data_IF_658592830318
#
_entry.id   IF_658592830318
#
_cell.length_a   1.000
_cell.length_b   1.000
_cell.length_c   1.000
_cell.angle_alpha   90.00
_cell.angle_beta   90.00
_cell.angle_gamma   90.00
#
_symmetry.space_group_name_H-M   'P 1'
#
loop_
_entity.id
_entity.type
_entity.pdbx_description
1 polymer ?
#
# COMPACT_ATOMS: atom_id res chain seq x y z
N UNK A 1 -14.59 4.01 -16.77
CA UNK A 1 -14.71 5.62 -16.58
C UNK A 1 -14.45 5.84 -17.49
N UNK A 2 -15.33 6.90 -17.91
CA UNK A 2 -15.39 7.35 -19.57
C UNK A 2 -15.09 8.84 -19.48
N UNK A 3 -13.45 8.74 -18.63
CA UNK A 3 -12.98 9.72 -19.41
C UNK A 3 -11.97 9.97 -20.37
N UNK A 4 -11.50 11.20 -20.79
CA UNK A 4 -10.36 11.55 -22.36
C UNK A 4 -9.50 10.84 -21.66
N UNK A 5 -8.84 10.90 -20.76
CA UNK A 5 -7.35 10.34 -20.44
C UNK A 5 -7.53 8.40 -20.33
N UNK A 6 -8.94 7.89 -20.10
CA UNK A 6 -8.92 6.61 -20.13
C UNK A 6 -9.43 6.27 -21.81
N UNK A 7 -9.76 7.13 -22.27
CA UNK A 7 -10.17 7.08 -24.11
C UNK A 7 -8.68 7.01 -24.27
N UNK A 8 -7.64 7.65 -24.06
CA UNK A 8 -6.66 7.99 -24.73
C UNK A 8 -5.36 6.79 -24.32
N UNK A 9 -5.71 6.19 -23.26
CA UNK A 9 -4.78 5.02 -22.68
C UNK A 9 -5.05 3.98 -23.13
N UNK A 10 -6.37 3.82 -23.75
CA UNK A 10 -6.89 2.79 -24.59
C UNK A 10 -6.42 2.82 -26.06
N UNK A 11 -6.67 3.83 -26.33
CA UNK A 11 -6.15 3.94 -28.14
C UNK A 11 -4.65 3.85 -28.01
N UNK A 12 -3.76 4.45 -26.94
CA UNK A 12 -2.56 3.68 -27.05
C UNK A 12 -1.95 2.51 -27.14
N UNK A 13 -2.52 1.85 -26.09
CA UNK A 13 -2.49 0.57 -25.75
C UNK A 13 -2.59 0.12 -27.13
N UNK A 14 -3.89 0.19 -28.03
CA UNK A 14 -4.45 -0.91 -28.99
C UNK A 14 -3.49 -0.31 -30.37
N UNK A 15 -2.90 1.03 -30.35
CA UNK A 15 -1.36 1.51 -31.18
C UNK A 15 -0.57 0.92 -31.21
N UNK A 16 -0.34 0.24 -29.85
CA UNK A 16 0.95 -1.11 -29.33
C UNK A 16 0.94 -2.52 -29.53
N UNK A 17 -0.45 -2.36 -30.39
CA UNK A 17 -0.90 -3.96 -30.21
C UNK A 17 -1.47 -4.89 -29.06
N UNK A 18 -1.16 -3.62 -27.73
CA UNK A 18 -1.35 -4.45 -26.23
C UNK A 18 -2.70 -4.91 -25.94
N UNK A 19 -3.07 -5.79 -25.26
CA UNK A 19 -4.17 -5.73 -24.35
C UNK A 19 -4.41 -5.47 -22.78
N UNK A 20 -5.38 -4.52 -22.33
CA UNK A 20 -5.59 -4.35 -20.95
C UNK A 20 -6.52 -6.09 -20.77
N UNK A 21 -6.23 -6.23 -19.75
CA UNK A 21 -6.56 -7.10 -18.87
C UNK A 21 -6.82 -7.19 -17.49
N UNK A 22 -7.81 -7.29 -17.39
CA UNK A 22 -8.16 -6.92 -15.26
C UNK A 22 -7.95 -8.30 -14.41
N UNK A 23 -6.47 -8.44 -13.79
CA UNK A 23 -6.60 -9.41 -12.95
C UNK A 23 -7.83 -10.09 -12.09
N UNK A 24 -8.20 -11.03 -11.96
CA UNK A 24 -8.75 -11.67 -10.61
C UNK A 24 -8.69 -12.09 -9.68
N UNK A 25 -8.80 -11.82 -8.45
CA UNK A 25 -8.45 -12.50 -7.28
C UNK A 25 -8.69 -13.98 -7.55
N UNK A 26 -7.48 -14.12 -6.97
CA UNK A 26 -6.28 -15.77 -6.80
C UNK A 26 -5.82 -15.65 -8.15
N UNK A 27 -5.54 -15.12 -9.53
CA UNK A 27 -4.54 -15.42 -10.46
C UNK A 27 -2.89 -14.76 -9.45
N UNK A 28 -2.73 -15.65 -10.65
CA UNK A 28 -0.79 -14.92 -10.09
C UNK A 28 -0.25 -15.08 -11.87
N UNK A 29 0.62 -14.38 -11.92
CA UNK A 29 1.39 -14.60 -13.19
C UNK A 29 2.82 -14.29 -12.76
N UNK A 30 3.74 -14.66 -13.63
CA UNK A 30 5.53 -14.92 -13.22
C UNK A 30 5.52 -13.53 -13.74
N UNK A 31 6.63 -12.94 -12.62
CA UNK A 31 7.68 -11.47 -13.35
C UNK A 31 9.02 -11.76 -13.32
N UNK A 32 9.59 -12.49 -13.80
CA UNK A 32 11.12 -12.70 -14.00
C UNK A 32 11.31 -13.72 -12.96
N UNK A 33 12.11 -13.97 -11.71
CA UNK A 33 12.37 -14.47 -10.46
C UNK A 33 11.09 -13.76 -9.63
N UNK A 34 10.49 -13.10 -9.67
CA UNK A 34 9.27 -12.97 -8.81
C UNK A 34 7.71 -13.60 -9.48
N UNK A 35 7.10 -13.67 -8.61
CA UNK A 35 5.39 -14.22 -8.79
C UNK A 35 4.91 -12.72 -8.38
N UNK A 36 3.84 -12.22 -9.32
CA UNK A 36 2.90 -11.38 -8.52
C UNK A 36 1.28 -12.37 -8.77
N UNK A 37 0.50 -12.41 -7.15
CA UNK A 37 -0.46 -12.56 -7.14
C UNK A 37 -1.01 -11.94 -6.70
N UNK A 38 -2.75 -11.91 -7.29
CA UNK A 38 -3.97 -10.69 -6.86
C UNK A 38 -4.46 -11.55 -5.79
N UNK A 39 -5.63 -10.42 -5.18
CA UNK A 39 -6.40 -10.45 -4.31
C UNK A 39 -7.50 -9.67 -4.40
N UNK A 40 -7.29 -8.58 -4.82
CA UNK A 40 -8.23 -7.66 -5.11
C UNK A 40 -8.57 -6.88 -6.44
N UNK A 41 -9.59 -6.57 -6.68
CA UNK A 41 -11.49 -6.36 -5.87
C UNK A 41 -11.92 -8.08 -5.84
N UNK A 42 -12.22 -7.94 -5.19
CA UNK A 42 -12.98 -9.48 -4.98
C UNK A 42 -14.47 -9.05 -5.47
N UNK A 43 -15.10 -7.87 -4.92
CA UNK A 43 -16.20 -7.21 -5.46
C UNK A 43 -16.08 -6.30 -6.66
N UNK A 44 -16.44 -6.28 -7.54
CA UNK A 44 -16.48 -5.10 -8.65
C UNK A 44 -17.45 -4.16 -8.30
N UNK A 45 -17.17 -3.28 -7.93
CA UNK A 45 -18.10 -1.77 -8.12
C UNK A 45 -18.35 -0.95 -8.59
N UNK A 46 -19.05 -0.38 -9.66
CA UNK A 46 -18.83 0.93 -10.40
C UNK A 46 -19.19 1.68 -9.53
N UNK A 47 -19.87 2.28 -8.35
CA UNK A 47 -20.31 3.28 -7.55
C UNK A 47 -19.18 3.42 -6.64
N UNK A 48 -18.40 2.57 -6.08
CA UNK A 48 -17.11 2.32 -4.99
C UNK A 48 -15.57 2.27 -5.68
N UNK A 49 -15.13 3.34 -6.23
CA UNK A 49 -14.20 3.48 -6.97
C UNK A 49 -12.37 2.83 -6.01
N UNK A 50 -12.65 3.14 -4.30
CA UNK A 50 -11.67 2.93 -3.83
C UNK A 50 -11.71 1.09 -3.68
N UNK A 51 -12.84 0.38 -3.12
CA UNK A 51 -12.65 -0.83 -2.89
C UNK A 51 -12.72 -1.51 -4.45
N UNK A 52 -13.01 -1.08 -5.78
CA UNK A 52 -12.42 -1.06 -6.59
C UNK A 52 -10.89 -1.41 -7.24
N UNK A 53 -10.03 -1.07 -6.05
CA UNK A 53 -8.31 -0.99 -6.38
C UNK A 53 -8.08 -2.46 -6.10
N UNK A 54 -6.93 -2.67 -7.11
CA UNK A 54 -6.03 -3.83 -7.71
C UNK A 54 -5.32 -4.00 -6.12
N UNK A 55 -5.40 -5.10 -5.60
CA UNK A 55 -4.56 -5.90 -4.30
C UNK A 55 -3.63 -6.56 -4.75
N UNK A 56 -2.35 -6.63 -4.74
CA UNK A 56 -1.53 -7.26 -5.35
C UNK A 56 -0.79 -7.54 -4.45
N UNK A 57 0.26 -9.29 -4.22
CA UNK A 57 1.46 -8.77 -3.31
C UNK A 57 2.59 -9.80 -4.67
N UNK A 58 3.51 -8.79 -4.67
CA UNK A 58 4.45 -9.32 -5.64
C UNK A 58 5.44 -10.08 -3.98
N UNK A 59 6.04 -11.35 -4.82
CA UNK A 59 6.99 -12.42 -3.90
C UNK A 59 8.36 -12.45 -4.77
N UNK A 60 9.45 -12.35 -3.76
CA UNK A 60 10.88 -12.64 -4.25
C UNK A 60 11.62 -13.27 -3.71
N UNK A 61 11.99 -14.66 -3.44
CA UNK A 61 12.60 -15.18 -2.54
C UNK A 61 11.75 -15.57 -1.13
N UNK A 62 12.53 -15.10 -0.18
CA UNK A 62 11.70 -15.09 1.05
C UNK A 62 11.40 -14.07 1.53
N UNK A 63 11.08 -12.75 0.61
CA UNK A 63 10.49 -10.99 0.45
C UNK A 63 9.25 -11.17 -0.18
N UNK A 64 8.13 -10.29 0.25
CA UNK A 64 7.25 -9.98 -0.64
C UNK A 64 6.74 -8.57 -0.06
N UNK A 65 5.99 -8.15 -1.11
CA UNK A 65 5.40 -6.61 -1.19
C UNK A 65 4.06 -6.43 -1.47
N UNK A 66 3.71 -5.88 -0.61
CA UNK A 66 1.77 -6.25 -0.52
C UNK A 66 1.53 -4.70 -1.15
N UNK A 67 0.48 -4.28 -1.95
CA UNK A 67 0.08 -3.35 -2.75
C UNK A 67 -1.31 -3.32 -2.57
N UNK A 68 -1.56 -2.57 -2.28
CA UNK A 68 -3.15 -2.57 -1.75
C UNK A 68 -4.16 -1.35 -2.21
N UNK A 69 -3.03 -0.34 -3.15
CA UNK A 69 -4.11 0.68 -3.89
C UNK A 69 -4.92 1.67 -2.67
N UNK A 70 -6.11 1.98 -2.96
CA UNK A 70 -7.31 2.98 -2.18
C UNK A 70 -7.65 2.05 -1.67
N UNK A 71 -8.00 0.59 -1.83
CA UNK A 71 -9.31 -0.17 -0.59
C UNK A 71 -9.27 -0.13 0.44
N UNK A 72 -10.62 0.11 0.81
CA UNK A 72 -11.62 0.82 1.82
C UNK A 72 -11.61 -0.99 3.35
N UNK A 73 -12.05 -1.07 4.16
CA UNK A 73 -12.38 -1.78 4.96
C UNK A 73 -13.44 -3.18 4.13
N UNK A 74 -14.53 -2.20 3.47
CA UNK A 74 -15.55 -3.32 2.95
C UNK A 74 -14.32 -4.22 1.93
N UNK A 75 -13.68 -3.88 1.22
CA UNK A 75 -12.75 -4.45 0.10
C UNK A 75 -11.66 -5.40 1.21
N UNK A 76 -11.10 -4.60 2.25
CA UNK A 76 -10.03 -5.90 3.25
C UNK A 76 -10.87 -6.59 3.85
N UNK A 77 -11.81 -6.39 3.84
CA UNK A 77 -12.65 -7.69 5.00
C UNK A 77 -13.21 -9.10 3.95
N UNK A 78 -13.50 -8.29 2.84
CA UNK A 78 -13.77 -9.99 1.59
C UNK A 78 -12.25 -10.22 1.30
N UNK A 79 -11.28 -9.49 0.82
CA UNK A 79 -10.00 -10.44 1.42
C UNK A 79 -9.94 -11.21 2.16
N UNK A 80 -9.80 -10.45 3.68
CA UNK A 80 -9.50 -11.24 4.73
C UNK A 80 -10.30 -12.93 5.23
N UNK A 81 -11.49 -12.70 4.63
CA UNK A 81 -12.71 -13.74 4.72
C UNK A 81 -12.15 -14.81 3.31
N UNK A 82 -11.59 -14.49 1.93
CA UNK A 82 -11.24 -15.60 0.53
C UNK A 82 -10.26 -15.85 1.44
N UNK A 83 -9.40 -16.06 2.74
CA UNK A 83 -8.17 -16.59 3.11
C UNK A 83 -7.18 -16.74 2.68
N UNK A 84 -6.14 -15.82 1.79
CA UNK A 84 -5.39 -15.94 1.26
C UNK A 84 -4.43 -15.71 2.12
N UNK A 85 -3.18 -15.69 1.74
CA UNK A 85 -2.23 -15.50 2.79
C UNK A 85 -1.60 -14.17 2.16
N UNK A 86 -1.72 -13.44 3.31
CA UNK A 86 -1.22 -11.74 3.23
C UNK A 86 -0.21 -11.25 3.64
N UNK A 87 0.46 -12.24 4.45
CA UNK A 87 2.00 -11.92 5.08
C UNK A 87 2.60 -11.36 3.58
N UNK A 88 3.28 -10.46 4.38
CA UNK A 88 4.02 -9.75 3.13
C UNK A 88 5.23 -8.23 4.42
N UNK A 89 6.57 -8.52 3.62
CA UNK A 89 7.58 -7.97 4.36
C UNK A 89 7.30 -6.28 4.18
N UNK A 90 6.68 -6.00 3.07
CA UNK A 90 6.76 -4.60 2.95
C UNK A 90 5.21 -4.19 2.72
N UNK A 91 4.38 -3.12 3.59
CA UNK A 91 3.35 -2.97 2.62
C UNK A 91 3.41 -1.45 2.51
N UNK A 92 2.94 -1.08 0.69
CA UNK A 92 2.37 0.07 0.81
C UNK A 92 0.78 0.44 1.22
N UNK A 93 0.64 1.36 2.38
CA UNK A 93 -0.60 1.74 3.09
C UNK A 93 -1.55 1.83 1.92
N UNK A 94 -2.88 1.16 2.68
CA UNK A 94 -4.22 1.47 1.67
C UNK A 94 -4.02 3.41 1.54
N UNK A 95 -4.87 3.85 0.89
CA UNK A 95 -5.44 5.27 1.07
C UNK A 95 -4.52 6.46 1.15
N UNK A 96 -3.03 6.33 0.93
CA UNK A 96 -2.62 7.34 1.57
C UNK A 96 -2.42 7.51 2.93
N UNK A 97 -2.72 6.25 3.78
CA UNK A 97 -3.29 6.46 5.57
C UNK A 97 -4.41 7.02 5.87
N UNK A 98 -5.61 6.80 4.77
CA UNK A 98 -6.95 7.04 5.56
C UNK A 98 -7.05 6.20 6.71
N UNK A 99 -8.00 6.60 7.20
CA UNK A 99 -8.88 5.97 9.02
C UNK A 99 -9.44 4.42 8.30
N UNK A 100 -10.02 4.62 7.03
CA UNK A 100 -10.69 3.65 6.23
C UNK A 100 -10.28 2.40 5.64
N UNK A 101 -8.53 2.66 5.82
CA UNK A 101 -8.16 1.47 4.89
C UNK A 101 -6.84 1.31 5.82
N UNK A 102 -6.35 0.14 5.82
CA UNK A 102 -5.43 -0.71 6.42
C UNK A 102 -5.76 -1.31 8.40
N UNK A 103 -7.28 -1.81 8.15
CA UNK A 103 -7.59 -1.73 9.61
C UNK A 103 -6.90 -3.10 10.34
N UNK A 104 -7.12 -2.70 11.33
CA UNK A 104 -6.59 -3.92 12.42
C UNK A 104 -6.76 -5.22 12.33
N UNK A 105 -7.34 -5.66 11.77
CA UNK A 105 -7.54 -7.02 11.34
C UNK A 105 -6.90 -7.00 9.77
N UNK A 106 -7.02 -6.71 9.52
CA UNK A 106 -6.20 -6.55 8.34
C UNK A 106 -4.25 -6.68 7.59
N UNK A 107 -4.59 -5.46 9.06
CA UNK A 107 -2.61 -5.64 9.41
C UNK A 107 -1.71 -6.88 10.28
N UNK A 108 -3.05 -7.08 11.05
CA UNK A 108 -2.75 -8.67 11.63
C UNK A 108 -2.42 -9.68 10.60
N UNK A 109 -3.15 -9.66 10.27
CA UNK A 109 -2.67 -10.55 8.77
C UNK A 109 -1.15 -10.56 7.89
N UNK A 110 -1.53 -9.61 7.83
CA UNK A 110 -0.18 -8.80 7.06
C UNK A 110 1.42 -9.10 7.65
N UNK A 111 1.41 -8.76 9.12
CA UNK A 111 2.85 -8.77 9.67
C UNK A 111 3.64 -7.81 9.37
N UNK A 112 3.48 -6.59 8.53
CA UNK A 112 4.80 -5.95 7.66
C UNK A 112 5.75 -5.68 8.50
N UNK A 113 7.31 -6.22 8.01
CA UNK A 113 8.20 -5.50 8.91
C UNK A 113 8.21 -3.65 8.98
N UNK A 114 8.05 -3.41 7.38
CA UNK A 114 8.09 -1.93 6.99
C UNK A 114 6.89 -1.09 6.22
N UNK A 115 6.04 -0.14 6.77
CA UNK A 115 5.02 0.19 6.34
C UNK A 115 5.55 1.58 5.22
N UNK A 116 5.18 1.48 4.24
CA UNK A 116 5.37 2.99 3.22
C UNK A 116 4.13 3.58 3.02
N UNK A 117 4.12 4.57 3.53
CA UNK A 117 2.99 5.58 3.23
C UNK A 117 3.38 6.86 2.22
N UNK A 118 2.55 7.06 0.86
CA UNK A 118 3.10 7.61 -0.04
C UNK A 118 1.61 8.73 0.19
N UNK A 119 2.67 9.43 0.17
CA UNK A 119 1.82 10.97 0.81
C UNK A 119 1.98 12.44 0.51
N UNK A 120 1.27 13.33 -0.10
CA UNK A 120 2.28 14.87 -0.03
C UNK A 120 1.39 15.69 0.38
N UNK A 121 1.49 16.50 0.96
CA UNK A 121 0.52 17.88 1.20
C UNK A 121 -0.81 18.02 0.88
N UNK A 122 -1.80 18.02 2.01
CA UNK A 122 -3.11 17.27 1.56
C UNK A 122 -4.09 18.03 2.43
N UNK A 123 -5.42 17.98 1.91
CA UNK A 123 -6.66 19.05 3.03
C UNK A 123 -7.51 17.51 3.36
N UNK A 124 -6.85 16.13 3.12
CA UNK A 124 -7.82 15.45 3.73
C UNK A 124 -7.35 14.78 5.04
N UNK A 125 -6.38 15.20 5.53
CA UNK A 125 -5.38 14.83 6.72
C UNK A 125 -4.93 13.60 6.93
N UNK A 126 -4.32 13.33 6.10
CA UNK A 126 -3.63 12.33 5.75
C UNK A 126 -2.06 12.16 5.78
N UNK A 127 -1.43 10.94 6.24
CA UNK A 127 -1.90 10.22 6.96
C UNK A 127 -3.03 10.38 8.39
N UNK A 128 -3.98 9.72 8.65
CA UNK A 128 -4.75 10.07 9.75
C UNK A 128 -4.17 9.66 11.09
N UNK A 129 -4.42 9.74 12.20
CA UNK A 129 -3.53 9.59 13.86
C UNK A 129 -4.21 7.83 13.62
N UNK A 130 -5.63 7.43 13.10
CA UNK A 130 -5.89 6.59 13.48
C UNK A 130 -5.27 5.19 13.31
N UNK A 131 -4.75 5.55 11.59
CA UNK A 131 -3.67 4.78 10.82
C UNK A 131 -2.36 4.35 11.42
N UNK A 132 -1.72 5.58 11.80
CA UNK A 132 -0.58 5.98 12.39
C UNK A 132 -0.38 5.13 13.76
N UNK A 133 -1.50 5.08 14.87
CA UNK A 133 -1.62 4.38 15.97
C UNK A 133 -1.71 2.80 15.40
N UNK A 134 -2.37 2.47 14.63
CA UNK A 134 -2.78 0.95 14.45
C UNK A 134 -0.98 0.33 14.48
N UNK A 135 -0.21 1.43 13.34
CA UNK A 135 0.90 0.44 12.54
C UNK A 135 2.10 0.75 14.04
N UNK A 136 1.46 1.69 14.73
CA UNK A 136 2.64 1.28 16.12
C UNK A 136 2.74 1.01 17.10
N UNK A 137 1.01 0.32 16.99
CA UNK A 137 0.46 -0.70 18.02
C UNK A 137 1.32 -2.34 17.60
N UNK A 138 0.84 -2.57 16.20
CA UNK A 138 1.77 -4.17 15.74
C UNK A 138 3.03 -3.38 15.15
N UNK A 139 3.84 -2.32 15.40
CA UNK A 139 5.57 -2.33 15.88
C UNK A 139 5.94 -2.34 14.79
N UNK A 140 5.61 -1.66 13.64
CA UNK A 140 5.77 -1.76 12.03
C UNK A 140 7.01 0.15 11.63
N UNK A 141 7.71 -0.64 11.38
CA UNK A 141 8.78 0.70 10.95
C UNK A 141 8.27 1.46 9.59
N UNK A 142 7.34 2.71 10.01
CA UNK A 142 6.78 3.41 9.08
C UNK A 142 8.29 4.35 8.09
N UNK A 143 7.68 4.42 7.39
CA UNK A 143 8.33 5.23 5.99
C UNK A 143 6.62 6.37 5.62
N UNK A 144 7.22 8.01 5.25
CA UNK A 144 6.40 8.23 4.58
C UNK A 144 7.08 9.62 3.80
N UNK A 145 6.12 9.34 2.36
CA UNK A 145 6.79 10.34 1.30
C UNK A 145 7.21 11.90 1.20
N UNK A 146 6.43 12.42 2.25
CA UNK A 146 5.74 13.78 2.80
C UNK A 146 7.22 14.04 3.91
N UNK A 147 7.67 13.43 3.97
CA UNK A 147 8.99 13.33 5.46
C UNK A 147 9.90 13.90 4.80
N UNK A 148 10.07 12.44 3.99
CA UNK A 148 11.34 11.52 3.62
C UNK A 148 11.54 11.48 2.07
N UNK A 149 10.94 11.97 1.28
CA UNK A 149 11.06 11.82 -0.52
C UNK A 149 10.62 10.84 -1.24
N UNK A 150 11.52 10.56 -1.60
CA UNK A 150 11.49 9.05 -2.67
C UNK A 150 12.01 8.17 -2.03
N UNK A 151 11.22 7.12 -1.36
CA UNK A 151 11.38 5.79 -0.83
C UNK A 151 11.77 4.42 -1.42
N UNK A 152 12.78 3.87 -1.46
CA UNK A 152 13.25 2.80 -2.10
C UNK A 152 13.53 1.83 -1.65
N UNK A 153 12.58 0.82 -1.59
CA UNK A 153 12.44 -0.88 -1.06
C UNK A 153 13.27 -1.58 -2.11
N UNK A 154 14.40 -2.39 -1.67
CA UNK A 154 15.24 -3.12 -2.57
C UNK A 154 15.50 -4.87 -1.60
N UNK A 155 14.94 -5.61 -2.43
CA UNK A 155 15.01 -7.18 -2.41
C UNK A 155 16.39 -7.32 -2.68
N UNK A 156 17.11 -8.61 -2.03
CA UNK A 156 17.47 -9.72 -3.06
C UNK A 156 17.08 -10.96 -2.40
N UNK A 157 15.99 -11.11 -2.48
CA UNK A 157 15.37 -12.18 -2.37
C UNK A 157 15.30 -13.27 -1.07
N UNK A 158 15.92 -11.98 0.34
CA UNK A 158 16.23 -12.54 1.43
C UNK A 158 16.16 -11.75 2.25
N UNK A 159 16.21 -10.55 1.97
CA UNK A 159 16.45 -9.27 2.76
C UNK A 159 16.05 -7.85 2.16
N UNK A 160 14.80 -7.41 2.87
CA UNK A 160 14.58 -6.06 2.14
C UNK A 160 15.66 -4.70 3.02
N UNK A 161 16.03 -4.26 1.90
CA UNK A 161 16.84 -2.78 2.76
C UNK A 161 15.84 -1.08 2.01
N UNK A 162 15.87 -0.52 2.56
CA UNK A 162 14.91 0.83 2.65
C UNK A 162 15.96 2.07 3.12
N UNK A 163 15.72 2.54 1.49
CA UNK A 163 16.20 3.82 1.69
C UNK A 163 15.47 5.05 1.24
N UNK A 164 15.83 6.63 1.66
CA UNK A 164 15.24 7.31 1.52
C UNK A 164 15.82 8.54 0.85
N UNK A 165 15.60 9.55 0.22
CA UNK A 165 16.12 10.64 -0.21
C UNK A 165 16.62 11.57 0.36
N UNK A 166 15.75 11.81 1.40
CA UNK A 166 16.12 13.01 2.67
C UNK A 166 15.61 12.53 3.86
N UNK A 167 15.80 12.89 5.24
CA UNK A 167 15.45 12.85 6.46
C UNK A 167 15.14 11.32 6.90
N UNK A 168 16.13 10.51 6.48
CA UNK A 168 16.45 8.85 7.22
C UNK A 168 15.82 8.58 8.59
N UNK A 169 16.49 9.54 9.44
CA UNK A 169 16.10 9.08 10.83
C UNK A 169 14.55 10.34 10.92
N UNK A 170 14.35 10.62 10.23
CA UNK A 170 12.47 11.33 10.24
C UNK A 170 11.47 10.20 11.50
N UNK A 171 11.07 11.47 12.21
CA UNK A 171 10.49 10.84 13.18
C UNK A 171 8.58 10.50 12.67
N UNK A 172 9.01 9.37 11.52
CA UNK A 172 7.35 9.30 10.96
C UNK A 172 5.86 8.56 11.39
N UNK A 173 6.32 8.35 12.09
CA UNK A 173 4.81 7.48 13.35
C UNK A 173 5.11 8.05 14.92
N UNK A 174 5.53 9.40 15.44
CA UNK A 174 5.69 9.52 16.68
C UNK A 174 4.11 9.30 17.50
N UNK A 175 4.48 8.96 18.53
CA UNK A 175 3.45 9.48 19.65
C UNK A 175 2.68 10.78 19.89
N UNK A 176 1.50 10.63 20.78
CA UNK A 176 1.25 11.85 20.83
C UNK A 176 2.81 12.93 22.08
N UNK A 177 2.93 11.89 22.90
CA UNK A 177 4.15 12.70 23.80
C UNK A 177 5.41 13.14 22.85
N UNK A 178 5.84 12.38 22.00
CA UNK A 178 7.03 12.84 21.41
C UNK A 178 6.25 14.17 20.24
N UNK A 179 5.16 13.96 20.11
CA UNK A 179 4.98 15.62 19.48
C UNK A 179 5.41 16.47 20.11
N UNK A 180 4.20 16.75 21.30
CA UNK A 180 4.36 17.46 22.45
C UNK A 180 5.93 18.33 22.86
N UNK A 181 6.96 17.27 22.87
CA UNK A 181 7.75 17.62 22.89
C UNK A 181 9.01 18.34 22.14
N UNK A 182 8.47 17.87 20.32
CA UNK A 182 9.22 18.61 19.76
C UNK A 182 8.39 20.21 19.16
N UNK A 183 7.79 20.69 19.65
CA UNK A 183 6.85 21.88 19.98
C UNK A 183 7.31 22.37 20.99
N UNK A 184 8.29 22.04 21.74
CA UNK A 184 8.47 23.02 23.14
C UNK A 184 9.78 23.47 21.74
N UNK A 185 10.81 22.89 21.52
CA UNK A 185 11.94 22.69 21.12
C UNK A 185 12.45 23.73 20.08
N UNK A 186 11.32 24.97 19.76
CA UNK A 186 11.24 25.70 18.02
C UNK A 186 11.21 26.47 19.48
#
# INVERSE_FOLDING_TARGET
ADTRSYESLKNKTAEQGLTITHPKPGESLDFGSSKIEFYGPITESESDRNNGSIVMKIIYGDTSFLFTGDAEREEEQEILSAGYDLSATVLKVGHHGSKNSTTYPFLCEIMPKYAVISVGDNNYGHPTEDTLSRLRDADVKVYRTDMQGDIVATSDGKTVTVTTKKNENAQTNPTENEKSTSAQST
#
